data_IF_386149670159
#
_entry.id   IF_386149670159
#
_cell.length_a   1.000
_cell.length_b   1.000
_cell.length_c   1.000
_cell.angle_alpha   90.00
_cell.angle_beta   90.00
_cell.angle_gamma   90.00
#
_symmetry.space_group_name_H-M   'P 1'
#
loop_
_entity.id
_entity.type
_entity.pdbx_description
1 polymer ?
#
# COMPACT_ATOMS: atom_id res chain seq x y z
N UNK A 1 45.81 40.85 -17.92
CA UNK A 1 44.10 40.39 -17.43
C UNK A 1 43.11 40.03 -18.53
N UNK A 2 42.78 38.55 -18.55
CA UNK A 2 41.94 38.16 -19.15
C UNK A 2 40.70 38.76 -18.58
N UNK A 3 40.18 39.40 -20.06
CA UNK A 3 38.95 39.68 -19.89
C UNK A 3 37.44 38.58 -19.99
N UNK A 4 37.08 38.84 -18.33
CA UNK A 4 35.94 37.41 -18.58
C UNK A 4 35.47 38.00 -19.55
N UNK A 5 34.94 36.78 -20.75
CA UNK A 5 33.99 36.71 -21.74
C UNK A 5 32.46 36.64 -20.87
N UNK A 6 31.89 37.56 -21.95
CA UNK A 6 30.13 37.10 -21.77
C UNK A 6 29.82 36.22 -21.53
N UNK A 7 30.06 35.13 -22.12
CA UNK A 7 29.33 34.25 -21.76
C UNK A 7 29.78 33.65 -20.37
N UNK A 8 30.83 33.68 -19.68
CA UNK A 8 31.10 33.59 -18.19
C UNK A 8 30.53 34.26 -17.41
N UNK A 9 30.15 35.91 -17.45
CA UNK A 9 29.29 36.36 -16.82
C UNK A 9 27.57 35.77 -17.02
N UNK A 10 27.50 35.68 -17.78
CA UNK A 10 26.09 34.96 -17.76
C UNK A 10 25.85 33.77 -17.12
N UNK A 11 26.53 32.56 -16.80
CA UNK A 11 27.00 31.74 -16.36
C UNK A 11 26.94 32.04 -14.88
N UNK A 12 27.75 32.54 -14.37
CA UNK A 12 28.28 33.22 -13.32
C UNK A 12 26.76 34.39 -12.51
N UNK A 13 25.77 35.10 -13.06
CA UNK A 13 24.51 35.37 -13.02
C UNK A 13 23.86 34.62 -12.79
N UNK A 14 23.21 33.38 -14.15
CA UNK A 14 22.75 32.29 -13.53
C UNK A 14 22.82 31.66 -12.44
N UNK A 15 23.97 31.24 -12.13
CA UNK A 15 24.34 30.49 -11.26
C UNK A 15 24.22 31.23 -9.65
N UNK A 16 24.42 32.15 -9.13
CA UNK A 16 23.97 33.37 -8.70
C UNK A 16 22.07 33.55 -8.18
N UNK A 17 21.85 33.52 -9.29
CA UNK A 17 20.60 33.90 -9.47
C UNK A 17 19.70 32.61 -8.94
N UNK A 18 19.84 31.12 -9.20
CA UNK A 18 19.71 30.36 -8.72
C UNK A 18 19.94 29.99 -7.10
N UNK A 19 21.26 30.36 -6.46
CA UNK A 19 21.72 30.68 -5.26
C UNK A 19 20.24 31.07 -4.73
N UNK A 20 19.89 32.29 -4.92
CA UNK A 20 19.57 33.72 -4.06
C UNK A 20 18.44 33.40 -4.55
N UNK A 21 17.97 33.39 -5.59
CA UNK A 21 16.78 33.68 -5.58
C UNK A 21 15.55 33.04 -5.10
N UNK A 22 15.60 31.52 -4.96
CA UNK A 22 14.66 30.60 -4.28
C UNK A 22 14.32 31.18 -2.69
N UNK A 23 15.53 31.57 -1.97
CA UNK A 23 15.46 31.79 -0.69
C UNK A 23 14.79 33.34 -0.24
N UNK A 24 15.30 34.12 -1.64
CA UNK A 24 14.27 35.67 -1.23
C UNK A 24 12.79 35.65 -1.59
N UNK A 25 12.41 34.37 -2.71
CA UNK A 25 11.07 34.34 -3.40
C UNK A 25 10.27 33.84 -1.89
N UNK A 26 10.81 32.57 -1.31
CA UNK A 26 10.32 32.12 -0.41
C UNK A 26 9.61 33.13 0.97
N UNK A 27 10.67 33.93 1.21
CA UNK A 27 10.23 35.12 2.24
C UNK A 27 9.18 35.84 1.34
N UNK A 28 8.45 35.94 0.66
CA UNK A 28 7.20 36.96 -0.04
C UNK A 28 6.33 35.25 -0.13
N UNK A 29 6.35 33.97 -0.73
CA UNK A 29 5.67 33.01 -0.92
C UNK A 29 5.41 32.17 0.19
N UNK A 30 6.15 32.18 0.98
CA UNK A 30 6.12 30.97 1.52
C UNK A 30 4.53 30.57 2.53
N UNK A 31 3.81 31.64 2.44
CA UNK A 31 2.45 31.00 3.00
C UNK A 31 1.70 30.72 1.72
N UNK A 32 1.66 30.04 0.27
CA UNK A 32 0.79 29.59 0.11
C UNK A 32 2.00 28.58 -0.66
N UNK A 33 2.99 28.26 -0.07
CA UNK A 33 4.12 27.50 -0.53
C UNK A 33 3.23 25.95 -0.31
N UNK A 34 3.53 25.05 -1.27
CA UNK A 34 3.29 23.15 -0.89
C UNK A 34 4.40 22.87 0.08
N UNK A 35 3.83 22.77 1.27
CA UNK A 35 4.95 22.31 2.68
C UNK A 35 4.69 20.75 3.00
N UNK A 36 3.66 19.85 2.11
CA UNK A 36 3.11 18.59 2.30
C UNK A 36 4.77 17.69 2.23
N UNK A 37 4.38 16.73 3.15
CA UNK A 37 5.90 15.59 3.21
C UNK A 37 5.26 14.87 2.04
N UNK A 38 6.22 15.16 1.03
CA UNK A 38 5.27 14.24 -0.35
C UNK A 38 6.58 12.81 -0.14
N UNK A 39 7.53 13.13 0.34
CA UNK A 39 8.25 11.95 0.50
C UNK A 39 8.45 10.83 1.68
N UNK A 40 7.26 11.47 1.84
CA UNK A 40 6.77 10.07 3.47
C UNK A 40 7.88 9.57 4.19
N UNK A 41 8.95 10.66 4.18
CA UNK A 41 10.06 10.04 5.62
C UNK A 41 10.27 11.61 6.25
N UNK A 42 10.90 10.91 7.20
CA UNK A 42 11.27 12.02 8.48
C UNK A 42 12.12 12.95 8.10
N UNK A 43 11.97 13.95 8.22
CA UNK A 43 13.07 14.95 8.05
C UNK A 43 13.77 15.76 9.37
N UNK A 44 14.85 16.07 8.51
CA UNK A 44 15.92 16.16 9.33
C UNK A 44 16.31 17.37 10.39
N UNK A 45 15.54 17.57 11.70
CA UNK A 45 15.50 18.83 12.54
C UNK A 45 16.70 19.65 12.56
N UNK A 46 16.83 20.96 12.84
CA UNK A 46 18.12 21.92 13.05
C UNK A 46 18.96 21.25 13.79
N UNK A 47 20.65 21.12 13.39
CA UNK A 47 21.35 20.74 13.98
C UNK A 47 21.42 21.57 15.68
N UNK A 48 21.39 20.88 16.71
CA UNK A 48 21.77 21.41 17.65
C UNK A 48 23.17 21.99 18.15
N UNK A 49 23.84 23.15 18.37
CA UNK A 49 25.04 22.98 18.56
C UNK A 49 25.51 22.46 19.90
N UNK A 50 24.84 22.01 20.89
CA UNK A 50 25.15 21.50 22.12
C UNK A 50 25.54 20.11 21.94
N UNK A 51 26.80 19.42 22.14
CA UNK A 51 27.21 18.26 22.24
C UNK A 51 27.18 17.80 20.30
N UNK A 52 27.20 18.20 19.27
CA UNK A 52 28.20 18.04 18.54
C UNK A 52 29.43 18.82 17.91
N UNK A 53 29.96 17.95 17.38
CA UNK A 53 31.53 18.18 16.86
C UNK A 53 31.64 19.55 16.31
N UNK A 54 32.20 20.54 16.17
CA UNK A 54 32.30 21.13 14.74
C UNK A 54 32.38 20.39 13.53
N UNK A 55 33.07 19.43 13.42
CA UNK A 55 33.34 18.91 12.04
C UNK A 55 31.94 18.37 11.57
N UNK A 56 30.96 17.78 12.80
CA UNK A 56 29.71 17.23 12.33
C UNK A 56 28.98 18.08 11.41
N UNK A 57 28.86 19.31 12.12
CA UNK A 57 27.84 20.26 12.07
C UNK A 57 27.71 20.77 10.36
N UNK A 58 28.47 21.12 9.72
CA UNK A 58 28.38 21.08 7.85
C UNK A 58 27.42 20.11 7.77
N UNK A 59 27.93 19.18 7.76
CA UNK A 59 26.85 17.47 7.32
C UNK A 59 25.23 17.53 7.60
N UNK A 60 25.34 17.65 9.01
CA UNK A 60 24.34 17.84 9.53
C UNK A 60 23.24 19.40 9.04
N UNK A 61 23.68 20.32 9.02
CA UNK A 61 23.40 21.20 8.79
C UNK A 61 22.57 21.32 7.40
N UNK A 62 23.91 20.74 6.21
CA UNK A 62 23.45 20.43 4.97
C UNK A 62 22.45 19.64 4.66
N UNK A 63 22.34 18.72 5.30
CA UNK A 63 20.96 17.66 5.36
C UNK A 63 19.38 18.17 5.81
N UNK A 64 19.77 18.84 6.78
CA UNK A 64 18.62 19.92 7.50
C UNK A 64 18.36 20.87 6.25
N UNK A 65 19.16 21.34 5.60
CA UNK A 65 18.81 22.46 4.74
C UNK A 65 18.34 21.89 3.23
N UNK A 66 18.71 20.61 2.74
CA UNK A 66 18.25 20.03 2.02
C UNK A 66 17.01 19.30 2.07
N UNK A 67 16.60 18.95 3.19
CA UNK A 67 15.36 18.92 3.48
C UNK A 67 14.39 20.06 3.72
N UNK A 68 14.84 21.43 3.87
CA UNK A 68 13.81 22.66 4.50
C UNK A 68 14.26 23.20 3.29
N UNK A 69 14.77 22.78 1.59
CA UNK A 69 15.03 24.18 0.78
C UNK A 69 14.04 24.52 0.38
N UNK A 70 13.80 25.95 0.17
CA UNK A 70 12.81 26.96 -0.42
C UNK A 70 12.60 26.01 -1.88
N UNK A 71 11.18 26.08 -1.90
CA UNK A 71 10.33 25.74 -3.16
C UNK A 71 10.53 24.21 -3.15
N UNK A 72 11.12 23.03 -2.48
CA UNK A 72 11.55 21.70 -2.68
C UNK A 72 10.99 21.05 -3.21
N UNK A 73 9.87 20.91 -2.72
CA UNK A 73 8.24 20.31 -3.84
C UNK A 73 8.25 20.55 -4.83
N UNK A 74 7.81 21.70 -5.63
CA UNK A 74 8.38 22.15 -6.50
C UNK A 74 9.57 21.68 -7.96
N UNK A 75 10.65 21.92 -7.10
CA UNK A 75 11.89 21.38 -7.89
C UNK A 75 12.29 19.58 -8.04
N UNK A 76 11.75 18.87 -6.82
CA UNK A 76 10.90 17.37 -7.06
C UNK A 76 9.80 16.82 -8.31
N UNK A 77 9.27 18.05 -8.31
CA UNK A 77 7.96 17.38 -8.86
C UNK A 77 8.65 18.21 -10.02
N UNK A 78 8.57 19.07 -10.25
CA UNK A 78 9.41 19.36 -12.05
C UNK A 78 10.65 18.46 -12.40
N UNK A 79 11.55 17.88 -11.04
CA UNK A 79 12.44 16.94 -12.15
C UNK A 79 11.89 15.54 -12.54
N UNK A 80 10.90 15.30 -11.46
CA UNK A 80 10.25 14.04 -11.44
C UNK A 80 9.67 14.13 -13.22
N UNK A 81 8.95 15.24 -13.44
CA UNK A 81 8.19 15.60 -14.75
C UNK A 81 8.99 15.73 -15.94
N UNK A 82 9.96 16.26 -15.61
CA UNK A 82 11.29 16.12 -16.57
C UNK A 82 11.58 14.66 -17.42
N UNK A 83 12.05 13.92 -16.05
CA UNK A 83 12.55 13.17 -16.41
C UNK A 83 11.47 11.34 -16.99
N UNK A 84 10.40 11.91 -16.66
CA UNK A 84 9.56 11.41 -16.89
C UNK A 84 9.27 11.48 -18.50
N UNK A 85 8.90 12.60 -18.56
CA UNK A 85 8.45 13.22 -20.11
C UNK A 85 9.54 13.05 -21.43
N UNK A 86 10.97 13.00 -21.13
CA UNK A 86 12.30 12.95 -21.66
C UNK A 86 12.62 11.69 -21.54
N UNK A 87 12.86 10.50 -20.69
CA UNK A 87 13.63 9.50 -20.43
C UNK A 87 12.51 8.17 -20.60
N UNK A 88 10.85 8.66 -20.02
CA UNK A 88 10.22 7.60 -19.71
C UNK A 88 10.03 6.98 -18.46
N UNK A 89 11.07 7.14 -17.70
CA UNK A 89 11.79 6.55 -16.29
C UNK A 89 12.34 8.10 -15.08
N UNK A 90 12.12 7.65 -14.07
CA UNK A 90 12.54 8.33 -13.09
C UNK A 90 13.24 7.20 -11.91
N UNK A 91 14.27 7.96 -11.78
CA UNK A 91 15.29 7.17 -10.54
C UNK A 91 14.60 7.08 -9.37
N UNK A 92 14.03 6.37 -9.06
CA UNK A 92 13.34 6.28 -7.46
C UNK A 92 13.89 4.89 -6.96
N UNK A 93 14.19 4.78 -5.40
CA UNK A 93 14.50 3.82 -4.00
C UNK A 93 13.47 2.86 -3.64
N UNK A 94 12.20 3.53 -4.54
CA UNK A 94 10.94 3.18 -3.71
C UNK A 94 10.01 2.57 -4.75
N UNK A 95 10.09 3.47 -5.93
CA UNK A 95 9.36 3.06 -7.41
C UNK A 95 10.06 2.64 -8.31
N UNK A 96 9.40 1.31 -8.96
CA UNK A 96 9.97 0.92 -10.35
C UNK A 96 8.96 1.17 -11.56
N UNK A 97 9.75 1.82 -12.32
CA UNK A 97 8.60 2.51 -13.50
C UNK A 97 9.28 1.66 -14.42
N UNK A 98 7.79 1.00 -15.25
CA UNK A 98 7.49 -0.06 -15.95
C UNK A 98 6.81 0.14 -17.57
N UNK A 99 6.75 -0.93 -18.06
CA UNK A 99 6.10 -0.62 -19.11
C UNK A 99 4.62 -0.03 -18.97
N UNK A 100 4.31 0.95 -20.50
CA UNK A 100 3.27 1.23 -20.55
C UNK A 100 2.68 1.96 -19.76
N UNK A 101 3.75 3.00 -18.44
CA UNK A 101 3.72 3.67 -17.46
C UNK A 101 3.60 3.89 -16.53
N UNK A 102 3.23 1.98 -16.15
CA UNK A 102 2.81 1.29 -14.73
C UNK A 102 4.03 1.50 -13.48
N UNK A 103 3.65 1.56 -12.64
CA UNK A 103 4.46 1.89 -11.25
C UNK A 103 4.04 0.41 -10.58
N UNK A 104 5.42 0.45 -9.97
CA UNK A 104 5.41 -1.02 -8.92
C UNK A 104 6.11 -0.57 -7.47
N UNK A 105 6.32 -1.19 -6.78
CA UNK A 105 6.82 -1.14 -5.41
C UNK A 105 7.63 -1.53 -5.04
N UNK A 106 9.17 -1.07 -4.65
CA UNK A 106 10.40 -1.88 -4.65
C UNK A 106 10.97 -0.72 -3.14
N UNK A 107 11.05 -1.53 -2.05
CA UNK A 107 11.84 -0.90 -0.47
C UNK A 107 12.15 -1.53 -0.11
N UNK A 108 13.45 -2.17 -0.20
CA UNK A 108 14.34 -3.02 0.71
C UNK A 108 14.09 -2.76 2.46
N UNK A 109 13.77 -1.84 2.57
CA UNK A 109 13.54 -1.51 4.24
C UNK A 109 12.22 -1.69 4.39
N UNK A 110 10.88 -1.48 3.36
CA UNK A 110 9.54 -2.06 3.71
C UNK A 110 8.86 -3.10 2.89
N UNK A 111 9.29 -4.41 2.79
CA UNK A 111 8.45 -5.33 2.08
C UNK A 111 9.07 -5.44 0.73
N UNK A 112 9.89 -5.22 0.17
CA UNK A 112 10.22 -5.27 -1.09
C UNK A 112 9.45 -6.61 -1.56
N UNK A 113 8.28 -6.41 -2.70
CA UNK A 113 8.00 -7.32 -3.48
C UNK A 113 8.42 -8.13 -4.68
N UNK A 114 9.81 -7.24 -4.95
CA UNK A 114 10.42 -7.73 -6.14
C UNK A 114 11.31 -8.75 -5.96
N UNK A 115 12.49 -9.17 -4.62
CA UNK A 115 13.01 -10.53 -4.43
C UNK A 115 11.77 -11.45 -4.40
N UNK A 116 10.87 -11.49 -4.07
CA UNK A 116 10.09 -12.52 -4.03
C UNK A 116 9.18 -12.67 -5.53
N UNK A 117 8.66 -11.86 -6.46
CA UNK A 117 8.46 -11.88 -7.53
C UNK A 117 9.46 -12.22 -8.35
N UNK A 118 10.61 -12.16 -8.36
CA UNK A 118 11.78 -12.73 -9.53
C UNK A 118 12.00 -14.24 -8.46
N UNK A 119 11.52 -14.38 -7.27
CA UNK A 119 11.95 -15.64 -6.87
C UNK A 119 13.09 -16.29 -6.34
N UNK A 120 13.72 -14.87 -6.09
CA UNK A 120 15.29 -14.92 -5.39
C UNK A 120 15.11 -15.04 -3.84
N UNK A 121 13.86 -14.68 -3.22
CA UNK A 121 14.28 -14.70 -1.80
C UNK A 121 13.36 -16.02 -1.33
N UNK A 122 13.62 -16.66 -0.24
CA UNK A 122 13.13 -17.48 0.53
C UNK A 122 12.68 -17.69 1.83
N UNK A 123 11.75 -18.25 2.15
CA UNK A 123 11.70 -18.52 3.88
C UNK A 123 12.66 -19.68 4.20
N UNK A 124 13.44 -19.74 5.46
CA UNK A 124 14.33 -20.72 5.85
C UNK A 124 13.07 -21.40 6.37
N UNK A 125 13.21 -22.85 6.60
CA UNK A 125 12.61 -23.87 7.13
C UNK A 125 12.65 -23.43 8.39
N UNK A 126 12.81 -22.71 9.63
CA UNK A 126 13.07 -22.00 10.79
C UNK A 126 12.19 -21.35 10.13
N UNK A 127 11.70 -20.19 10.02
CA UNK A 127 10.34 -18.87 9.39
C UNK A 127 9.55 -19.84 9.19
N UNK A 128 9.23 -21.03 7.38
CA UNK A 128 8.33 -21.65 7.33
C UNK A 128 7.76 -22.17 9.14
N UNK A 129 8.44 -23.08 10.02
CA UNK A 129 7.98 -23.52 11.27
C UNK A 129 7.53 -22.61 12.32
N UNK A 130 7.95 -21.03 12.27
CA UNK A 130 7.30 -20.14 12.71
C UNK A 130 6.04 -19.53 12.68
N UNK A 131 5.76 -19.09 11.34
CA UNK A 131 4.96 -18.56 10.81
C UNK A 131 3.63 -20.14 11.21
N UNK A 132 4.34 -21.38 10.62
CA UNK A 132 2.80 -21.98 10.60
C UNK A 132 2.35 -22.56 12.40
N UNK A 133 3.44 -22.01 13.02
CA UNK A 133 3.03 -22.38 14.66
C UNK A 133 2.77 -21.11 14.48
N UNK A 134 2.46 -19.99 14.80
CA UNK A 134 1.88 -18.81 14.57
C UNK A 134 0.39 -19.16 14.36
N UNK A 135 0.29 -19.34 13.18
CA UNK A 135 -1.28 -19.62 12.81
C UNK A 135 -2.13 -20.63 13.24
N UNK A 136 -1.32 -21.43 13.39
CA UNK A 136 -1.89 -23.17 13.80
C UNK A 136 -2.09 -22.49 15.42
N UNK A 137 -2.15 -21.65 16.54
CA UNK A 137 -2.01 -21.08 17.54
C UNK A 137 -3.29 -20.54 17.17
N UNK A 138 -3.41 -19.57 16.71
CA UNK A 138 -4.52 -18.69 16.25
C UNK A 138 -5.32 -19.40 15.95
N UNK A 139 -5.19 -20.14 14.92
CA UNK A 139 -6.55 -21.04 14.22
C UNK A 139 -7.33 -22.03 15.70
N UNK A 140 -6.44 -22.46 16.60
CA UNK A 140 -6.66 -23.27 17.40
C UNK A 140 -7.37 -22.18 18.63
N UNK A 141 -6.91 -21.37 18.82
CA UNK A 141 -7.41 -20.25 19.82
C UNK A 141 -9.14 -19.88 19.08
N UNK A 142 -9.49 -19.97 17.78
CA UNK A 142 -10.27 -19.36 17.65
C UNK A 142 -11.49 -20.99 17.54
N UNK A 143 -11.41 -21.83 16.88
CA UNK A 143 -11.61 -23.21 17.16
C UNK A 143 -12.32 -23.52 18.80
N UNK A 144 -11.75 -23.28 19.92
CA UNK A 144 -11.96 -22.72 21.16
C UNK A 144 -13.17 -22.30 21.28
N UNK A 145 -12.85 -21.27 20.92
CA UNK A 145 -14.10 -20.69 20.88
C UNK A 145 -15.74 -20.35 20.10
N UNK A 146 -15.59 -21.61 19.15
CA UNK A 146 -16.34 -22.32 18.08
C UNK A 146 -16.29 -20.87 16.72
N UNK A 147 -15.42 -20.18 16.71
CA UNK A 147 -14.71 -19.79 15.79
C UNK A 147 -14.04 -19.88 14.62
N UNK A 148 -14.81 -19.76 13.06
CA UNK A 148 -13.66 -20.11 12.00
C UNK A 148 -12.79 -19.59 11.76
N UNK A 149 -11.60 -20.12 11.35
CA UNK A 149 -10.56 -18.84 11.21
C UNK A 149 -10.10 -18.75 9.84
N UNK A 150 -9.70 -18.23 9.19
CA UNK A 150 -9.54 -18.07 7.82
C UNK A 150 -8.29 -17.42 7.15
N UNK A 151 -6.82 -17.86 6.79
CA UNK A 151 -6.20 -17.03 6.50
C UNK A 151 -6.08 -16.44 4.79
N UNK A 152 -6.05 -15.84 4.63
CA UNK A 152 -6.19 -14.49 3.17
C UNK A 152 -4.14 -13.95 2.78
N UNK A 153 -4.08 -14.27 1.93
CA UNK A 153 -3.27 -13.74 1.39
C UNK A 153 -3.50 -12.61 0.38
N UNK A 154 -3.09 -11.28 0.42
CA UNK A 154 -3.77 -10.09 -1.13
C UNK A 154 -2.45 -10.41 -1.97
N UNK A 155 -2.61 -10.58 -2.84
CA UNK A 155 -1.46 -11.03 -3.99
C UNK A 155 -0.66 -9.49 -4.31
N UNK A 156 0.45 -9.28 -4.47
CA UNK A 156 1.39 -8.27 -4.73
C UNK A 156 1.06 -8.07 -6.32
N UNK A 157 0.86 -6.84 -6.99
CA UNK A 157 0.64 -6.30 -7.86
C UNK A 157 1.61 -6.57 -9.44
N UNK A 158 2.61 -7.33 -8.80
CA UNK A 158 3.79 -7.60 -9.85
C UNK A 158 3.37 -9.36 -9.90
N UNK A 159 2.48 -9.83 -9.47
CA UNK A 159 2.03 -10.78 -10.07
C UNK A 159 0.94 -11.38 -10.90
N UNK A 160 0.14 -9.62 -10.47
CA UNK A 160 -1.48 -10.01 -11.32
C UNK A 160 -0.97 -9.25 -12.73
N UNK A 161 -0.08 -8.42 -12.80
CA UNK A 161 0.36 -7.77 -13.77
C UNK A 161 1.93 -7.38 -14.61
N UNK A 162 2.06 -9.12 -14.39
CA UNK A 162 3.62 -9.10 -14.69
C UNK A 162 4.12 -8.90 -16.32
N UNK A 163 2.82 -8.92 -16.83
CA UNK A 163 3.49 -8.44 -18.24
C UNK A 163 3.62 -6.72 -18.52
N UNK A 164 3.75 -6.16 -17.57
CA UNK A 164 4.40 -4.95 -17.44
C UNK A 164 5.01 -4.65 -16.66
N UNK A 165 5.63 -5.48 -15.99
CA UNK A 165 7.23 -5.59 -15.57
C UNK A 165 8.42 -5.35 -16.52
N UNK A 166 9.54 -4.96 -16.16
CA UNK A 166 10.65 -4.58 -16.96
C UNK A 166 11.30 -6.28 -17.49
N UNK A 167 11.55 -5.99 -19.15
CA UNK A 167 12.26 -7.77 -19.26
C UNK A 167 13.08 -7.32 -18.70
N UNK A 168 13.92 -6.56 -17.81
CA UNK A 168 15.11 -7.40 -17.25
C UNK A 168 14.75 -7.70 -15.90
N UNK A 169 13.97 -7.58 -15.37
CA UNK A 169 13.28 -8.18 -14.25
C UNK A 169 12.61 -9.37 -14.33
N UNK A 170 13.79 -10.69 -14.45
CA UNK A 170 13.05 -12.11 -14.84
C UNK A 170 12.65 -13.13 -13.77
N UNK A 171 11.66 -13.59 -13.77
CA UNK A 171 11.55 -14.91 -12.81
C UNK A 171 12.45 -15.72 -13.05
N UNK A 172 13.17 -16.55 -11.98
CA UNK A 172 14.15 -17.91 -11.91
C UNK A 172 13.27 -18.83 -11.96
N UNK A 173 13.60 -20.02 -11.60
CA UNK A 173 13.25 -21.44 -12.00
C UNK A 173 13.06 -21.49 -9.62
N UNK A 174 11.86 -22.44 -9.36
CA UNK A 174 11.32 -22.74 -8.16
C UNK A 174 10.40 -21.94 -7.37
N UNK A 175 10.40 -21.95 -6.45
CA UNK A 175 9.08 -21.62 -5.58
C UNK A 175 9.35 -20.04 -5.40
N UNK A 176 8.20 -19.32 -5.16
CA UNK A 176 8.28 -18.04 -4.24
C UNK A 176 7.91 -18.08 -2.93
N UNK A 177 8.30 -17.37 -2.30
CA UNK A 177 8.15 -16.98 -0.15
C UNK A 177 6.72 -17.65 -0.45
N UNK A 178 5.73 -16.82 -0.86
CA UNK A 178 4.13 -17.01 -1.18
C UNK A 178 3.97 -18.37 -1.23
N UNK A 179 4.55 -19.48 -2.40
CA UNK A 179 4.42 -20.54 -3.11
C UNK A 179 4.60 -21.32 -1.55
N UNK A 180 5.75 -21.32 -1.40
CA UNK A 180 6.76 -22.26 -0.03
C UNK A 180 5.90 -21.76 0.79
N UNK A 181 5.16 -20.80 1.65
CA UNK A 181 4.13 -20.99 2.86
C UNK A 181 2.67 -21.61 2.02
N UNK A 182 2.62 -21.15 1.23
CA UNK A 182 1.18 -22.14 0.75
C UNK A 182 1.44 -23.69 0.94
N UNK A 183 2.41 -24.12 0.07
CA UNK A 183 2.72 -25.07 -0.19
C UNK A 183 3.10 -25.59 1.27
N UNK A 184 3.71 -25.04 2.63
CA UNK A 184 4.48 -26.30 3.80
C UNK A 184 3.21 -25.85 4.47
N UNK A 185 2.13 -25.14 4.67
CA UNK A 185 0.69 -24.73 5.39
C UNK A 185 -0.15 -26.11 4.92
N UNK A 186 0.23 -26.49 3.59
CA UNK A 186 -1.09 -27.40 3.31
C UNK A 186 -0.69 -28.85 3.37
N UNK A 187 0.62 -28.97 3.41
CA UNK A 187 1.04 -30.43 4.17
C UNK A 187 1.58 -30.40 5.11
N UNK A 188 1.94 -29.52 6.23
CA UNK A 188 2.66 -29.71 7.92
C UNK A 188 1.21 -29.21 8.17
N UNK A 189 -0.19 -28.63 7.90
CA UNK A 189 -1.17 -28.47 8.98
C UNK A 189 -2.43 -28.73 8.06
N UNK A 190 -3.19 -28.45 8.97
CA UNK A 190 -5.02 -28.19 8.04
C UNK A 190 -5.02 -26.73 8.01
N UNK A 191 -4.56 -25.64 7.53
CA UNK A 191 -4.58 -24.34 7.33
C UNK A 191 -4.77 -24.28 6.24
N UNK A 192 -5.50 -23.65 5.20
CA UNK A 192 -5.88 -24.10 3.83
C UNK A 192 -5.72 -22.07 3.52
N UNK A 193 -4.78 -21.80 2.98
CA UNK A 193 -4.18 -19.98 2.72
C UNK A 193 -5.19 -20.12 1.75
N UNK A 194 -5.96 -18.96 1.89
CA UNK A 194 -6.93 -17.77 0.45
C UNK A 194 -5.79 -17.24 0.15
N UNK A 195 -5.35 -17.69 -1.35
CA UNK A 195 -4.41 -16.53 -2.33
C UNK A 195 -5.00 -16.64 -3.94
N UNK A 196 -5.85 -15.60 -3.88
CA UNK A 196 -6.64 -15.27 -5.04
C UNK A 196 -5.99 -14.56 -6.51
N UNK A 197 -4.82 -14.85 -6.56
CA UNK A 197 -4.07 -14.56 -7.77
C UNK A 197 -4.71 -15.25 -8.76
N UNK A 198 -5.33 -16.44 -9.07
CA UNK A 198 -5.59 -16.62 -10.66
C UNK A 198 -7.12 -16.07 -11.11
N UNK A 199 -8.05 -15.94 -9.72
CA UNK A 199 -9.04 -15.12 -9.58
C UNK A 199 -8.94 -13.64 -10.49
N UNK A 200 -8.01 -12.69 -9.53
CA UNK A 200 -7.50 -11.46 -10.20
C UNK A 200 -7.29 -11.37 -12.10
N UNK A 201 -5.80 -12.47 -11.64
CA UNK A 201 -5.77 -12.10 -13.46
C UNK A 201 -6.85 -12.44 -14.18
N UNK A 202 -7.85 -13.56 -14.18
CA UNK A 202 -8.86 -13.44 -14.93
C UNK A 202 -10.22 -12.18 -14.60
N UNK A 203 -9.86 -12.02 -13.50
CA UNK A 203 -10.99 -10.64 -13.42
C UNK A 203 -10.26 -9.47 -14.07
N UNK A 204 -8.88 -8.98 -14.19
CA UNK A 204 -8.68 -7.94 -15.06
C UNK A 204 -8.68 -7.61 -16.65
N UNK A 205 -8.98 -8.89 -17.11
CA UNK A 205 -10.02 -9.30 -18.56
C UNK A 205 -10.84 -8.31 -18.80
N UNK A 206 -11.91 -8.35 -17.80
CA UNK A 206 -12.57 -7.65 -17.68
C UNK A 206 -12.52 -5.62 -17.56
N UNK A 207 -12.24 -5.29 -16.33
CA UNK A 207 -11.61 -4.38 -16.04
C UNK A 207 -10.06 -4.34 -15.22
N UNK A 208 -9.44 -3.51 -14.80
CA UNK A 208 -7.99 -3.48 -14.03
C UNK A 208 -9.01 -3.41 -12.26
N UNK A 209 -7.76 -4.54 -12.09
CA UNK A 209 -7.95 -4.98 -10.65
C UNK A 209 -7.85 -4.04 -9.58
N UNK A 210 -6.01 -3.38 -10.34
CA UNK A 210 -4.67 -2.77 -9.12
C UNK A 210 -4.85 -1.50 -9.75
N UNK A 211 -4.72 -0.40 -9.33
CA UNK A 211 -4.43 0.93 -9.64
C UNK A 211 -2.83 0.78 -10.22
N UNK A 212 -2.88 1.77 -11.89
CA UNK A 212 -1.35 1.75 -12.23
C UNK A 212 -0.71 2.53 -11.37
N UNK A 213 -0.93 3.58 -10.69
CA UNK A 213 -0.10 4.22 -9.92
C UNK A 213 0.32 4.18 -8.23
N UNK A 214 -0.22 3.25 -7.86
CA UNK A 214 -0.36 2.99 -6.59
C UNK A 214 -0.02 1.14 -6.35
N UNK A 215 0.31 0.87 -5.26
CA UNK A 215 0.70 -0.82 -5.01
C UNK A 215 -0.79 -1.37 -4.96
N UNK A 216 -1.67 -0.79 -4.48
CA UNK A 216 -3.14 -1.73 -3.78
C UNK A 216 -3.73 -1.98 -4.88
N UNK A 217 -4.80 -2.99 -5.11
CA UNK A 217 -5.82 -3.35 -5.75
C UNK A 217 -7.04 -2.08 -5.77
N UNK A 218 -7.95 -1.94 -6.41
CA UNK A 218 -8.94 -0.46 -6.83
C UNK A 218 -10.17 -1.13 -5.95
N UNK A 219 -10.88 -0.76 -5.85
CA UNK A 219 -12.45 -1.00 -5.58
C UNK A 219 -13.05 -2.17 -5.79
N UNK A 220 -12.44 -2.37 -7.19
CA UNK A 220 -12.89 -3.66 -8.41
C UNK A 220 -12.71 -4.99 -7.97
N UNK A 221 -10.93 -4.50 -7.85
CA UNK A 221 -10.17 -5.98 -7.19
C UNK A 221 -10.65 -6.58 -5.81
N UNK A 222 -10.78 -5.61 -4.54
CA UNK A 222 -11.30 -5.94 -3.65
C UNK A 222 -12.73 -6.65 -3.60
N UNK A 223 -13.26 -6.18 -4.21
CA UNK A 223 -14.69 -6.43 -5.15
C UNK A 223 -14.84 -8.19 -5.41
N UNK A 224 -13.84 -8.03 -6.17
CA UNK A 224 -13.37 -9.20 -6.89
C UNK A 224 -13.04 -10.76 -5.79
N UNK A 225 -11.92 -10.11 -4.63
CA UNK A 225 -11.78 -10.90 -3.57
C UNK A 225 -12.69 -11.70 -2.40
N UNK A 226 -13.36 -10.51 -2.36
CA UNK A 226 -14.10 -10.27 -1.40
C UNK A 226 -15.82 -10.98 -1.40
N UNK A 227 -15.84 -11.15 -2.50
CA UNK A 227 -16.90 -11.95 -3.49
C UNK A 227 -16.80 -13.44 -3.27
N UNK A 228 -15.19 -13.73 -3.99
CA UNK A 228 -14.87 -15.05 -4.18
C UNK A 228 -14.85 -15.60 -2.51
N UNK A 229 -14.61 -14.83 -1.19
CA UNK A 229 -14.04 -15.47 -0.20
C UNK A 229 -15.91 -15.50 0.57
N UNK A 230 -16.87 -14.48 -0.10
CA UNK A 230 -17.99 -14.70 0.61
C UNK A 230 -18.54 -16.21 0.06
N UNK A 231 -18.76 -16.06 -1.03
CA UNK A 231 -18.95 -17.37 -2.05
C UNK A 231 -18.86 -18.48 -1.03
N UNK A 232 -16.75 -18.74 -0.72
CA UNK A 232 -16.29 -19.77 -0.34
C UNK A 232 -16.95 -19.73 1.23
N UNK A 233 -17.30 -19.07 1.78
CA UNK A 233 -18.38 -18.81 2.86
C UNK A 233 -20.29 -19.64 2.86
N UNK A 234 -20.05 -19.47 1.85
CA UNK A 234 -21.43 -19.76 1.59
C UNK A 234 -22.41 -18.37 2.79
N UNK A 235 -21.90 -17.11 2.17
CA UNK A 235 -22.84 -16.18 2.59
C UNK A 235 -23.08 -15.21 1.76
N UNK A 236 -24.04 -14.51 1.97
CA UNK A 236 -25.23 -13.33 1.09
C UNK A 236 -23.56 -12.53 0.25
N UNK A 237 -23.72 -12.60 -1.14
CA UNK A 237 -23.04 -11.90 -2.41
C UNK A 237 -23.62 -10.21 -2.02
N UNK A 238 -22.38 -9.39 -2.51
CA UNK A 238 -22.92 -8.12 -3.07
C UNK A 238 -23.45 -8.08 -4.24
N UNK A 239 -24.30 -7.28 -4.58
CA UNK A 239 -25.07 -6.96 -5.92
C UNK A 239 -24.42 -6.71 -7.12
N UNK A 240 -24.14 -6.94 -8.03
CA UNK A 240 -23.58 -6.94 -9.13
C UNK A 240 -22.92 -5.24 -9.35
N UNK A 241 -23.90 -4.34 -9.26
CA UNK A 241 -23.63 -3.08 -8.80
C UNK A 241 -23.34 -2.54 -7.39
N UNK A 242 -22.56 -3.11 -6.61
CA UNK A 242 -22.16 -2.65 -5.43
C UNK A 242 -20.66 -2.11 -5.97
N UNK A 243 -19.77 -2.14 -7.03
CA UNK A 243 -18.73 -1.49 -7.79
C UNK A 243 -19.48 -0.78 -8.65
N UNK A 244 -19.28 0.40 -8.80
CA UNK A 244 -19.78 1.14 -9.56
C UNK A 244 -18.22 1.48 -10.51
N UNK A 245 -17.84 1.27 -11.75
CA UNK A 245 -16.89 1.75 -12.56
C UNK A 245 -17.07 2.93 -13.46
N UNK A 246 -16.43 4.06 -13.29
CA UNK A 246 -16.41 5.65 -13.91
C UNK A 246 -15.07 5.19 -15.01
N UNK A 247 -15.56 5.52 -16.51
CA UNK A 247 -14.39 6.19 -17.14
C UNK A 247 -14.14 7.58 -17.26
N UNK A 248 -12.88 7.54 -16.56
CA UNK A 248 -12.60 9.06 -16.00
C UNK A 248 -11.62 9.93 -16.87
N UNK A 249 -11.64 9.33 -17.98
CA UNK A 249 -11.32 10.48 -19.21
C UNK A 249 -12.47 11.57 -19.52
N UNK A 250 -13.25 11.17 -19.00
CA UNK A 250 -14.63 12.75 -18.93
C UNK A 250 -14.44 13.65 -18.43
N UNK A 251 -13.93 14.03 -17.45
CA UNK A 251 -13.68 15.11 -16.32
C UNK A 251 -12.01 15.49 -16.18
N UNK A 252 -11.88 15.99 -16.57
CA UNK A 252 -10.25 16.92 -15.94
C UNK A 252 -10.39 16.92 -14.70
N UNK A 253 -11.16 17.44 -13.91
CA UNK A 253 -11.38 17.30 -12.49
C UNK A 253 -11.73 16.31 -11.53
N UNK A 254 -10.81 16.38 -10.62
CA UNK A 254 -10.80 15.37 -9.02
C UNK A 254 -11.14 14.22 -9.47
N UNK A 255 -9.96 13.48 -9.88
CA UNK A 255 -9.44 11.77 -9.21
C UNK A 255 -9.34 12.64 -7.85
N UNK A 256 -10.55 12.10 -6.74
CA UNK A 256 -9.99 12.08 -5.30
C UNK A 256 -8.28 11.75 -4.97
N UNK A 257 -7.55 13.41 -4.71
CA UNK A 257 -6.26 12.97 -4.21
C UNK A 257 -6.64 12.87 -2.78
N UNK A 258 -5.93 11.62 -3.36
CA UNK A 258 -6.03 10.63 -1.92
C UNK A 258 -5.86 8.94 -2.08
N UNK A 259 -6.34 8.78 -3.01
CA UNK A 259 -6.38 7.20 -3.32
C UNK A 259 -5.94 6.46 -5.06
N UNK A 260 -4.95 5.42 -5.00
CA UNK A 260 -4.64 5.55 -6.47
C UNK A 260 -3.78 6.25 -6.64
N UNK A 261 -3.10 6.83 -5.87
CA UNK A 261 -1.55 7.33 -6.12
C UNK A 261 -0.30 6.85 -5.20
N UNK A 262 -0.42 6.15 -3.92
CA UNK A 262 0.86 5.81 -3.35
C UNK A 262 1.71 6.05 -4.44
N UNK A 263 2.42 5.33 -5.06
CA UNK A 263 3.39 5.10 -5.85
C UNK A 263 3.80 6.63 -6.66
N UNK A 264 2.92 7.35 -7.36
CA UNK A 264 2.78 8.32 -8.35
C UNK A 264 3.09 9.63 -7.04
N UNK A 265 3.07 9.87 -5.70
CA UNK A 265 3.05 10.31 -4.32
C UNK A 265 4.64 9.53 -4.18
N UNK A 266 5.06 9.42 -4.21
CA UNK A 266 6.48 8.60 -3.31
C UNK A 266 7.48 9.27 -4.26
N UNK A 267 7.12 9.73 -5.86
CA UNK A 267 8.00 10.17 -6.64
C UNK A 267 7.39 11.94 -7.01
N UNK A 268 6.39 12.39 -6.57
CA UNK A 268 6.21 13.68 -6.08
C UNK A 268 5.26 14.16 -7.80
N UNK A 269 4.45 12.48 -8.17
CA UNK A 269 4.04 12.87 -9.52
C UNK A 269 2.61 12.55 -10.08
N UNK A 270 1.57 12.31 -8.61
CA UNK A 270 0.57 12.73 -8.32
C UNK A 270 -0.87 13.78 -8.69
N UNK A 271 0.15 14.96 -9.11
CA UNK A 271 -0.73 16.05 -9.96
C UNK A 271 -0.71 16.08 -11.00
N UNK A 272 0.39 15.39 -11.89
CA UNK A 272 0.44 14.91 -13.46
C UNK A 272 -0.04 13.35 -13.71
N UNK A 273 -0.16 12.78 -13.09
CA UNK A 273 -0.85 11.72 -13.75
C UNK A 273 -2.09 11.47 -13.09
N UNK A 274 -2.93 10.13 -14.11
CA UNK A 274 -4.43 9.92 -14.03
C UNK A 274 -4.78 8.77 -14.11
N UNK A 275 -5.55 8.12 -13.16
CA UNK A 275 -6.56 6.64 -13.21
C UNK A 275 -7.09 6.83 -14.27
N UNK A 276 -7.05 5.97 -15.19
CA UNK A 276 -7.82 5.20 -16.89
C UNK A 276 -9.43 5.08 -15.60
N UNK A 277 -9.77 4.50 -14.73
CA UNK A 277 -10.89 4.24 -14.50
C UNK A 277 -10.92 5.28 -12.88
N UNK A 278 -12.10 4.93 -12.79
CA UNK A 278 -12.40 5.51 -11.04
C UNK A 278 -13.56 4.12 -10.36
N UNK A 279 -13.06 4.01 -9.58
CA UNK A 279 -14.13 2.58 -8.94
C UNK A 279 -14.59 3.35 -7.53
N UNK A 280 -15.98 3.09 -7.35
CA UNK A 280 -17.02 3.42 -6.37
C UNK A 280 -17.13 2.42 -5.93
N UNK A 281 -17.18 2.25 -4.26
CA UNK A 281 -18.32 1.30 -3.56
C UNK A 281 -19.72 1.70 -3.42
N UNK A 282 -20.95 1.81 -3.91
CA UNK A 282 -21.78 2.39 -3.94
C UNK A 282 -22.70 1.84 -2.95
N UNK A 283 -23.46 2.83 -2.15
CA UNK A 283 -24.71 2.26 -0.98
C UNK A 283 -25.88 1.93 -1.75
N UNK A 284 -26.22 1.04 -1.48
CA UNK A 284 -27.23 0.76 -1.86
C UNK A 284 -28.32 0.17 -0.14
N UNK A 285 -29.36 -0.06 -0.22
CA UNK A 285 -30.40 -0.33 0.43
C UNK A 285 -30.13 -1.19 1.53
N UNK A 286 -29.25 -2.81 0.66
CA UNK A 286 -28.50 -3.21 2.19
C UNK A 286 -27.51 -3.55 1.77
N UNK A 287 -27.19 -1.88 2.16
CA UNK A 287 -25.50 -1.96 2.12
C UNK A 287 -25.19 -1.91 3.68
N UNK A 288 -23.59 -2.27 4.20
CA UNK A 288 -23.58 -2.19 5.12
C UNK A 288 -23.14 -0.71 6.08
N UNK A 289 -23.84 -0.31 7.29
CA UNK A 289 -23.90 0.90 7.74
C UNK A 289 -22.58 0.88 8.23
N UNK A 290 -21.45 1.96 8.33
CA UNK A 290 -20.40 2.21 8.98
C UNK A 290 -20.84 2.84 10.12
N UNK A 291 -21.05 2.14 11.66
CA UNK A 291 -21.00 2.16 13.31
C UNK A 291 -19.99 3.21 13.76
N UNK A 292 -19.32 3.35 12.91
CA UNK A 292 -18.60 4.44 13.44
C UNK A 292 -17.43 3.94 13.55
N UNK A 293 -16.02 4.75 13.73
CA UNK A 293 -14.58 4.61 13.66
C UNK A 293 -14.51 5.12 15.20
N UNK A 294 -13.91 3.70 15.83
CA UNK A 294 -13.67 4.00 17.32
C UNK A 294 -11.93 4.35 17.16
N UNK A 295 -11.74 5.92 17.47
CA UNK A 295 -10.36 6.50 17.68
C UNK A 295 -9.28 5.81 17.94
N UNK A 296 -9.71 5.08 18.88
CA UNK A 296 -8.51 4.63 20.14
C UNK A 296 -7.99 3.61 19.66
N UNK A 297 -8.35 2.91 18.46
CA UNK A 297 -7.42 1.43 18.18
C UNK A 297 -7.90 1.33 16.91
N UNK A 298 -8.50 2.32 15.74
CA UNK A 298 -8.70 2.10 14.54
C UNK A 298 -9.78 0.94 14.35
N UNK A 299 -11.30 0.54 14.91
CA UNK A 299 -11.45 -0.51 14.76
C UNK A 299 -12.82 0.38 13.74
N UNK A 300 -13.13 -0.31 12.32
CA UNK A 300 -13.90 0.22 11.47
C UNK A 300 -14.78 -1.40 11.93
N UNK A 301 -16.81 -0.47 12.56
CA UNK A 301 -17.70 -1.41 12.72
C UNK A 301 -18.83 -1.12 11.90
N UNK A 302 -19.33 -2.03 11.11
CA UNK A 302 -20.37 -2.35 10.20
C UNK A 302 -21.63 -3.68 10.97
N UNK A 303 -22.53 -2.88 10.51
CA UNK A 303 -23.84 -3.43 10.47
C UNK A 303 -24.82 -3.45 9.31
N UNK A 304 -25.29 -4.96 8.68
CA UNK A 304 -25.88 -5.04 7.37
C UNK A 304 -27.36 -5.48 8.26
N UNK A 305 -28.03 -4.76 7.76
CA UNK A 305 -29.77 -4.81 8.52
C UNK A 305 -30.66 -6.24 7.16
N UNK A 306 -29.65 -6.36 6.06
CA UNK A 306 -30.39 -7.39 5.36
C UNK A 306 -29.88 -8.89 5.61
N UNK A 307 -28.87 -9.23 6.27
CA UNK A 307 -28.38 -10.29 7.07
C UNK A 307 -28.84 -10.34 8.41
N UNK A 308 -29.56 -11.64 9.02
CA UNK A 308 -29.95 -11.66 10.03
C UNK A 308 -29.24 -12.01 11.00
N UNK A 309 -28.08 -12.69 10.88
CA UNK A 309 -27.02 -13.49 11.41
C UNK A 309 -25.58 -13.70 11.26
N UNK A 310 -24.55 -13.79 11.95
CA UNK A 310 -22.90 -13.64 12.00
C UNK A 310 -22.22 -12.82 11.39
N UNK A 311 -20.99 -12.72 12.73
CA UNK A 311 -20.34 -12.03 13.14
C UNK A 311 -19.08 -12.17 12.43
N UNK A 312 -18.32 -11.15 11.58
CA UNK A 312 -17.03 -11.29 11.06
C UNK A 312 -16.04 -10.05 11.70
N UNK A 313 -14.96 -10.78 12.67
CA UNK A 313 -13.70 -10.37 12.52
C UNK A 313 -12.49 -10.56 11.89
N UNK A 314 -12.31 -9.12 11.24
CA UNK A 314 -11.22 -9.02 10.16
C UNK A 314 -9.86 -8.59 10.95
N UNK A 315 -8.73 -9.23 11.00
CA UNK A 315 -7.51 -8.38 10.69
C UNK A 315 -6.94 -8.15 9.64
N UNK A 316 -6.14 -6.59 9.00
CA UNK A 316 -6.20 -6.02 7.94
C UNK A 316 -4.79 -5.62 8.27
N UNK A 317 -4.17 -5.36 6.45
CA UNK A 317 -3.32 -4.16 6.31
C UNK A 317 -4.31 -3.70 5.52
N UNK A 318 -3.18 -2.44 4.71
CA UNK A 318 -4.21 -1.66 3.73
C UNK A 318 -4.82 -2.53 2.53
N UNK A 319 -4.39 -3.72 2.36
CA UNK A 319 -5.27 -4.14 0.91
C UNK A 319 -6.68 -4.50 1.32
N UNK A 320 -6.84 -4.84 3.13
CA UNK A 320 -8.35 -5.51 3.31
C UNK A 320 -9.18 -4.23 3.71
N UNK A 321 -8.69 -2.73 3.31
CA UNK A 321 -9.14 -1.45 3.47
C UNK A 321 -10.47 -1.81 2.63
N UNK A 322 -10.24 -1.62 1.18
CA UNK A 322 -11.16 -2.05 -0.09
C UNK A 322 -11.77 -3.58 0.27
N UNK A 323 -11.68 -4.20 1.25
CA UNK A 323 -12.42 -5.58 1.25
C UNK A 323 -13.26 -5.25 2.26
N UNK A 324 -13.47 -4.83 3.14
CA UNK A 324 -14.53 -4.30 4.38
C UNK A 324 -15.83 -3.93 4.33
N UNK A 325 -15.91 -3.21 3.75
CA UNK A 325 -17.33 -2.67 3.07
C UNK A 325 -18.03 -4.00 2.50
N UNK A 326 -17.15 -4.47 1.95
CA UNK A 326 -17.58 -5.60 0.68
C UNK A 326 -17.69 -6.45 1.63
N UNK A 327 -17.31 -7.54 2.32
CA UNK A 327 -17.33 -8.49 3.10
C UNK A 327 -18.19 -8.22 4.19
N UNK A 328 -18.62 -7.01 4.21
CA UNK A 328 -19.91 -6.89 5.69
C UNK A 328 -21.21 -7.03 4.83
N UNK A 329 -21.45 -7.23 3.78
CA UNK A 329 -22.70 -7.38 3.68
C UNK A 329 -22.96 -8.87 3.86
N UNK A 330 -21.95 -9.77 3.43
CA UNK A 330 -22.48 -11.22 4.16
C UNK A 330 -22.60 -11.38 6.24
N UNK A 331 -22.41 -10.38 6.53
CA UNK A 331 -22.53 -10.26 7.99
C UNK A 331 -23.79 -9.73 8.89
N UNK A 332 -23.95 -10.01 9.54
CA UNK A 332 -25.31 -9.22 10.57
C UNK A 332 -24.34 -7.89 11.41
N UNK A 333 -23.43 -8.11 11.81
CA UNK A 333 -22.17 -7.43 12.21
C UNK A 333 -21.02 -7.66 11.83
N UNK A 334 -19.86 -6.90 11.47
CA UNK A 334 -18.55 -6.81 11.36
C UNK A 334 -17.60 -6.17 12.01
N UNK A 335 -16.23 -6.41 12.80
CA UNK A 335 -15.36 -5.41 13.36
C UNK A 335 -14.53 -5.74 12.41
N UNK A 336 -13.55 -4.51 12.04
CA UNK A 336 -12.19 -4.66 10.75
C UNK A 336 -11.04 -3.42 11.42
N UNK A 337 -10.08 -4.24 12.02
CA UNK A 337 -9.19 -3.47 12.44
C UNK A 337 -7.58 -3.67 11.92
N UNK A 338 -6.63 -3.06 11.97
CA UNK A 338 -5.30 -3.31 11.31
C UNK A 338 -4.79 -3.81 12.41
N UNK A 339 -4.15 -4.96 12.23
CA UNK A 339 -3.48 -5.85 12.55
C UNK A 339 -2.21 -5.72 13.32
N UNK A 340 -1.45 -3.86 13.77
CA UNK A 340 -0.98 -3.45 14.53
C UNK A 340 -1.61 -3.25 16.22
N UNK A 341 -2.89 -3.09 15.69
CA UNK A 341 -3.87 -3.08 17.42
C UNK A 341 -4.49 -4.30 17.89
N UNK A 342 -4.52 -5.51 16.86
CA UNK A 342 -5.06 -6.72 17.14
C UNK A 342 -4.60 -7.42 18.46
N UNK A 343 -5.06 -7.98 19.43
CA UNK A 343 -4.90 -8.64 20.52
C UNK A 343 -5.61 -9.84 20.48
N UNK A 344 -5.51 -11.04 20.79
CA UNK A 344 -6.30 -12.33 20.93
C UNK A 344 -7.57 -12.19 21.66
N UNK A 345 -7.32 -11.28 22.54
CA UNK A 345 -8.59 -11.22 23.45
C UNK A 345 -10.20 -10.01 22.64
N UNK A 346 -9.58 -10.16 21.70
CA UNK A 346 -10.54 -9.43 20.93
C UNK A 346 -11.61 -10.55 20.53
N UNK A 347 -11.16 -11.61 20.22
CA UNK A 347 -11.70 -12.53 19.59
C UNK A 347 -12.83 -13.11 20.76
N UNK A 348 -12.47 -13.06 22.28
CA UNK A 348 -13.45 -13.13 23.34
C UNK A 348 -14.09 -12.18 23.60
N UNK A 349 -14.02 -10.93 22.93
CA UNK A 349 -14.63 -9.83 23.47
C UNK A 349 -15.62 -9.58 22.28
N UNK A 350 -15.57 -9.30 20.94
CA UNK A 350 -16.34 -9.61 19.82
C UNK A 350 -17.02 -10.60 19.56
N UNK A 351 -16.48 -11.82 20.19
CA UNK A 351 -17.24 -13.21 19.55
C UNK A 351 -17.58 -13.73 18.48
N UNK A 352 -16.93 -13.71 17.26
CA UNK A 352 -16.73 -13.41 15.83
C UNK A 352 -17.57 -14.93 15.89
N UNK A 353 -18.24 -15.65 14.57
CA UNK A 353 -18.52 -16.80 13.97
C UNK A 353 -17.38 -16.99 13.22
N UNK A 354 -16.32 -16.10 12.62
CA UNK A 354 -15.38 -15.91 11.10
C UNK A 354 -14.50 -14.92 11.79
N UNK A 355 -13.39 -15.47 11.72
CA UNK A 355 -12.20 -14.55 11.82
C UNK A 355 -11.33 -14.94 10.71
N UNK A 356 -10.95 -13.35 10.40
CA UNK A 356 -9.81 -13.42 8.90
C UNK A 356 -8.62 -12.82 9.49
N UNK A 357 -7.44 -13.50 8.88
CA UNK A 357 -6.15 -12.65 9.27
C UNK A 357 -5.80 -12.48 7.55
N UNK A 358 -6.26 -11.13 7.25
CA UNK A 358 -5.67 -10.84 6.03
C UNK A 358 -4.42 -10.49 6.11
N UNK A 359 -3.16 -10.87 4.81
CA UNK A 359 -2.18 -10.03 4.80
C UNK A 359 -1.55 -9.81 3.14
N UNK A 360 -1.09 -8.24 2.84
CA UNK A 360 -0.59 -8.75 1.69
C UNK A 360 0.74 -9.32 1.36
N UNK A 361 0.82 -10.13 -0.08
CA UNK A 361 2.33 -11.14 -0.04
C UNK A 361 3.56 -11.06 0.12
N UNK A 362 3.91 -9.69 0.20
CA UNK A 362 4.96 -8.41 0.62
C UNK A 362 5.16 -8.52 2.34
N UNK A 363 4.15 -8.85 2.80
CA UNK A 363 4.36 -8.70 4.59
C UNK A 363 4.30 -9.86 4.82
N UNK A 364 4.16 -11.26 4.35
CA UNK A 364 4.41 -12.70 4.70
C UNK A 364 5.86 -13.23 5.97
N UNK A 365 6.67 -12.40 5.64
CA UNK A 365 7.59 -12.72 6.28
C UNK A 365 7.44 -11.90 7.85
N UNK A 366 6.18 -11.28 8.22
CA UNK A 366 5.71 -10.68 9.73
C UNK A 366 5.51 -11.90 10.96
N UNK A 367 4.63 -13.34 9.43
CA UNK A 367 3.52 -14.05 10.12
C UNK A 367 4.11 -14.88 10.55
N UNK A 368 5.57 -15.17 10.77
CA UNK A 368 6.56 -15.73 12.11
C UNK A 368 6.98 -14.92 13.39
N UNK A 369 6.99 -13.82 12.79
CA UNK A 369 6.91 -12.30 14.85
C UNK A 369 5.53 -12.13 15.23
N UNK A 370 4.55 -12.71 14.42
CA UNK A 370 3.17 -12.08 14.99
C UNK A 370 3.08 -12.86 16.34
N UNK A 371 3.55 -12.23 16.74
CA UNK A 371 2.99 -12.28 18.99
C UNK A 371 1.29 -12.08 18.96
N UNK A 372 0.20 -12.65 18.86
CA UNK A 372 -0.71 -12.24 19.25
C UNK A 372 -1.32 -12.07 20.69
N UNK A 373 0.08 -12.86 21.63
CA UNK A 373 -0.31 -12.06 23.22
C UNK A 373 0.35 -10.90 23.62
N UNK A 374 -0.80 -10.16 23.16
CA UNK A 374 -0.23 -8.52 23.61
C UNK A 374 -0.28 -8.18 25.21
N UNK A 375 0.53 -8.33 26.20
CA UNK A 375 0.67 -8.22 27.55
C UNK A 375 -0.13 -6.64 27.52
#
# INVERSE_FOLDING_TARGET
MNKIKFSDRIVFFVFFAFLILPNVLWFFLEPNADKRNIENRVLRSFPKLNGITVKQFPKDFDGFYTDHLPFRNYFIKFYSFLQYNIFKEVESERVLFAKDGWMFYKNVNDGDPIPTYKKIDSFSNEELIASANSLVALKKYCEERNCKFLFFIAPNKENIYSEYMPDYIKRTHGMSRTEQLIWYLKNNTDINPIYPDNLLKKAKDKYVTYYKYDTHWNSYGGFCASSFLLEKLDRPLPNKDFVVIHDDKSNGKTAEIGKGYDLAKLVGMQDFLREPFKFEVSKYESSPILGGMASANEISRYSCEGVKTGKLLMIRDSFGESMAPILAVGFRNSSVMLYYYFDKNFIDVEKPDIFIYEVAERYLPRVAKDEFDKK
#
